data_IF_675962589696
#
_entry.id   IF_675962589696
#
_cell.length_a   1.000
_cell.length_b   1.000
_cell.length_c   1.000
_cell.angle_alpha   90.00
_cell.angle_beta   90.00
_cell.angle_gamma   90.00
#
_symmetry.space_group_name_H-M   'P 1'
#
loop_
_entity.id
_entity.type
_entity.pdbx_description
1 polymer ?
#
# COMPACT_ATOMS: atom_id res chain seq x y z
N UNK A 1 -56.42 -27.24 45.09
CA UNK A 1 -56.36 -28.50 44.22
C UNK A 1 -54.36 -28.43 44.27
N UNK A 2 -53.90 -29.43 43.48
CA UNK A 2 -52.61 -29.65 43.45
C UNK A 2 -51.79 -28.69 43.53
N UNK A 3 -50.26 -28.93 43.84
CA UNK A 3 -49.27 -30.01 44.18
C UNK A 3 -48.47 -29.26 45.12
N UNK A 4 -47.59 -29.42 45.77
CA UNK A 4 -46.38 -30.27 46.37
C UNK A 4 -45.06 -29.37 45.74
N UNK A 5 -44.47 -28.56 46.13
CA UNK A 5 -43.16 -28.79 47.34
C UNK A 5 -42.08 -29.81 46.73
N UNK A 6 -41.04 -29.77 47.50
CA UNK A 6 -39.77 -28.58 47.49
C UNK A 6 -38.54 -29.26 47.50
N UNK A 7 -37.56 -28.76 47.25
CA UNK A 7 -35.84 -28.52 48.09
C UNK A 7 -34.94 -29.20 47.75
N UNK A 8 -33.79 -29.69 47.63
CA UNK A 8 -32.80 -29.62 47.69
C UNK A 8 -31.88 -30.20 46.36
N UNK A 9 -30.65 -30.56 46.15
CA UNK A 9 -29.31 -30.42 46.90
C UNK A 9 -28.53 -30.90 45.86
N UNK A 10 -27.47 -29.85 45.25
CA UNK A 10 -26.14 -30.38 44.42
C UNK A 10 -25.68 -31.93 44.15
N UNK A 11 -24.51 -31.12 42.99
CA UNK A 11 -23.80 -32.21 42.33
C UNK A 11 -24.39 -33.03 40.94
N UNK A 12 -23.51 -33.03 39.76
CA UNK A 12 -22.00 -32.68 39.38
C UNK A 12 -21.62 -32.53 37.61
N UNK A 13 -20.80 -31.84 37.41
CA UNK A 13 -19.98 -32.04 36.29
C UNK A 13 -20.37 -31.98 35.03
N UNK A 14 -20.08 -31.31 33.78
CA UNK A 14 -18.77 -30.68 33.24
C UNK A 14 -20.05 -29.74 32.40
N UNK A 15 -19.60 -28.70 31.14
CA UNK A 15 -18.37 -27.78 31.59
C UNK A 15 -18.54 -27.14 30.43
N UNK A 16 -18.07 -25.38 30.14
CA UNK A 16 -17.74 -24.89 29.22
C UNK A 16 -18.24 -23.27 29.09
N UNK A 17 -17.67 -22.62 30.21
CA UNK A 17 -17.30 -20.80 30.22
C UNK A 17 -16.74 -20.49 28.64
N UNK A 18 -16.34 -19.62 28.57
CA UNK A 18 -17.44 -18.03 28.58
C UNK A 18 -16.88 -16.93 27.52
N UNK A 19 -17.65 -16.66 27.06
CA UNK A 19 -18.51 -15.27 27.03
C UNK A 19 -17.59 -14.02 27.10
N UNK A 20 -18.28 -12.84 25.96
CA UNK A 20 -18.26 -11.26 26.35
C UNK A 20 -17.14 -10.50 25.99
N UNK A 21 -17.31 -9.44 25.11
CA UNK A 21 -16.15 -8.37 25.10
C UNK A 21 -16.26 -7.14 26.16
N UNK A 22 -15.60 -6.70 26.23
CA UNK A 22 -15.30 -4.75 25.56
C UNK A 22 -14.09 -4.30 25.60
N UNK A 23 -14.28 -2.81 25.72
CA UNK A 23 -13.14 -2.42 25.09
C UNK A 23 -13.05 -1.20 26.05
N UNK A 24 -11.43 -0.43 26.22
CA UNK A 24 -10.80 -0.04 25.33
C UNK A 24 -9.11 0.42 25.88
N UNK A 25 -8.95 1.79 26.59
CA UNK A 25 -8.15 2.56 25.68
C UNK A 25 -6.51 2.95 26.11
N UNK A 26 -5.51 3.31 25.57
CA UNK A 26 -4.47 4.16 25.78
C UNK A 26 -3.00 3.49 26.21
N UNK A 27 -2.08 4.05 25.66
CA UNK A 27 -0.84 4.78 25.91
C UNK A 27 0.57 4.55 26.31
N UNK A 28 1.27 6.01 25.11
CA UNK A 28 2.17 5.48 24.70
C UNK A 28 3.77 4.97 25.44
N UNK A 29 4.86 4.76 25.15
CA UNK A 29 6.19 6.08 24.94
C UNK A 29 7.19 5.92 23.93
N UNK A 30 7.43 6.54 23.41
CA UNK A 30 8.94 7.29 22.77
C UNK A 30 9.94 6.20 21.86
N UNK A 31 9.82 6.41 20.33
CA UNK A 31 10.98 7.50 19.88
C UNK A 31 12.44 7.03 19.93
N UNK A 32 13.45 6.88 19.20
CA UNK A 32 14.24 6.50 18.38
C UNK A 32 14.61 6.01 17.02
N UNK A 33 14.88 6.64 16.14
CA UNK A 33 16.45 6.77 15.84
C UNK A 33 17.38 5.37 15.89
N UNK A 34 17.97 5.38 14.54
CA UNK A 34 18.28 6.05 13.53
C UNK A 34 18.68 5.39 12.68
N UNK A 35 18.67 5.77 10.82
CA UNK A 35 19.68 5.38 9.82
C UNK A 35 20.28 4.50 9.60
N UNK A 36 20.13 3.67 8.69
CA UNK A 36 21.14 3.34 7.49
C UNK A 36 20.54 3.29 5.79
N UNK A 37 20.50 4.63 5.39
CA UNK A 37 20.88 4.11 4.07
C UNK A 37 21.89 4.25 3.70
N UNK A 38 22.16 2.47 3.11
CA UNK A 38 23.41 2.63 2.27
C UNK A 38 22.18 2.34 0.67
N UNK A 39 22.93 3.05 -0.37
CA UNK A 39 22.68 2.48 -1.65
C UNK A 39 23.74 1.13 -2.05
N UNK A 40 23.53 0.07 -2.27
CA UNK A 40 23.76 -0.70 -3.38
C UNK A 40 23.01 -1.33 -4.15
N UNK A 41 23.07 -0.57 -5.62
CA UNK A 41 22.60 -0.85 -6.57
C UNK A 41 22.78 -2.30 -6.73
N UNK A 42 21.80 -3.19 -7.63
CA UNK A 42 21.65 -4.44 -7.69
C UNK A 42 20.62 -4.90 -8.89
N UNK A 43 20.76 -4.81 -10.35
CA UNK A 43 20.30 -5.28 -10.77
C UNK A 43 19.58 -6.70 -11.29
N UNK A 44 18.46 -7.19 -10.14
CA UNK A 44 18.07 -8.19 -10.39
C UNK A 44 17.03 -8.77 -9.23
N UNK A 45 15.81 -8.09 -9.44
CA UNK A 45 14.03 -9.14 -8.34
C UNK A 45 12.83 -8.38 -9.26
N UNK A 46 12.97 -8.91 -10.43
CA UNK A 46 11.32 -9.92 -10.41
C UNK A 46 11.78 -10.70 -9.62
N UNK A 47 11.27 -10.08 -8.46
CA UNK A 47 10.70 -11.38 -7.38
C UNK A 47 9.21 -11.00 -7.07
N UNK A 48 8.63 -12.14 -7.05
CA UNK A 48 7.35 -11.88 -6.97
C UNK A 48 6.84 -11.19 -4.99
N UNK A 49 7.12 -9.67 -5.18
CA UNK A 49 7.16 -8.92 -4.39
C UNK A 49 5.26 -9.56 -3.50
N UNK A 50 4.87 -10.23 -3.20
CA UNK A 50 3.45 -10.18 -2.76
C UNK A 50 3.40 -9.60 -1.54
N UNK A 51 4.02 -9.06 -0.60
CA UNK A 51 4.37 -7.53 -0.31
C UNK A 51 5.98 -6.67 -0.29
N UNK A 52 5.49 -6.33 -1.84
CA UNK A 52 6.89 -4.75 -1.52
C UNK A 52 6.30 -4.02 -0.16
N UNK A 53 7.12 -3.22 0.16
CA UNK A 53 7.09 -2.36 1.41
C UNK A 53 5.86 -1.10 1.18
N UNK A 54 6.04 -0.77 -0.15
CA UNK A 54 4.63 0.01 -0.83
C UNK A 54 3.63 -0.51 -1.04
N UNK A 55 3.70 -1.86 -1.33
CA UNK A 55 2.24 -2.64 -0.99
C UNK A 55 1.26 -2.48 -0.17
N UNK A 56 2.22 -3.00 0.86
CA UNK A 56 2.56 -2.86 2.94
C UNK A 56 1.66 -1.08 3.01
N UNK A 57 2.19 -0.83 2.97
CA UNK A 57 2.11 1.02 2.99
C UNK A 57 0.84 1.40 2.55
N UNK A 58 0.66 0.99 1.01
CA UNK A 58 -1.12 1.44 0.33
C UNK A 58 -2.07 0.68 0.76
N UNK A 59 -1.43 -1.15 1.51
CA UNK A 59 -2.92 -1.74 1.79
C UNK A 59 -2.87 -1.49 3.17
N UNK A 60 -2.45 -0.43 3.95
CA UNK A 60 -2.71 -0.13 5.71
C UNK A 60 -3.64 1.33 5.37
N UNK A 61 -3.08 2.43 4.43
CA UNK A 61 -3.64 3.32 4.32
C UNK A 61 -5.27 3.39 3.69
N UNK A 62 -6.65 4.55 4.12
CA UNK A 62 -7.29 4.68 3.57
C UNK A 62 -7.99 4.52 1.88
N UNK A 63 -6.86 4.67 1.46
CA UNK A 63 -7.18 4.37 0.12
C UNK A 63 -6.38 2.65 -0.54
N UNK A 64 -6.35 1.97 0.23
CA UNK A 64 -6.95 0.53 0.85
C UNK A 64 -7.22 -0.30 -0.89
N UNK A 65 -8.54 0.16 -1.42
CA UNK A 65 -9.95 -0.82 -1.83
C UNK A 65 -9.42 0.34 -3.38
N UNK A 66 -9.01 1.07 -3.49
CA UNK A 66 -8.33 2.09 -4.90
C UNK A 66 -7.21 1.19 -5.51
N UNK A 67 -5.99 0.77 -4.24
CA UNK A 67 -4.69 0.69 -4.32
C UNK A 67 -5.24 -1.06 -5.04
N UNK A 68 -6.21 -2.07 -4.16
CA UNK A 68 -6.59 -3.33 -4.32
C UNK A 68 -6.84 -3.58 -6.08
N UNK A 69 -8.02 -2.34 -6.40
CA UNK A 69 -8.20 -2.60 -8.09
C UNK A 69 -7.35 -1.77 -9.57
N UNK A 70 -5.86 -1.12 -8.12
CA UNK A 70 -4.79 -1.19 -9.51
C UNK A 70 -3.72 -2.42 -9.61
N UNK A 71 -3.97 -3.21 -8.72
CA UNK A 71 -3.53 -4.42 -8.08
C UNK A 71 -3.53 -5.61 -9.06
N UNK A 72 -5.00 -5.69 -9.03
CA UNK A 72 -5.87 -7.08 -10.03
C UNK A 72 -6.44 -6.22 -11.27
N UNK A 73 -5.92 -4.70 -11.92
CA UNK A 73 -5.68 -4.50 -13.03
C UNK A 73 -4.83 -5.09 -13.84
N UNK A 74 -3.19 -4.94 -12.99
CA UNK A 74 -2.20 -5.60 -13.71
C UNK A 74 -2.04 -7.20 -13.95
N UNK A 75 -2.65 -7.71 -12.70
CA UNK A 75 -3.16 -9.74 -13.08
C UNK A 75 -3.91 -9.78 -14.25
N UNK A 76 -4.73 -8.95 -14.65
CA UNK A 76 -5.78 -8.85 -15.68
C UNK A 76 -5.38 -8.62 -17.19
N UNK A 77 -4.56 -7.72 -17.08
CA UNK A 77 -4.47 -7.42 -18.71
C UNK A 77 -2.80 -7.02 -18.87
N UNK A 78 -2.25 -7.42 -20.14
CA UNK A 78 -0.98 -7.21 -20.60
C UNK A 78 -0.07 -6.25 -20.65
N UNK A 79 0.59 -5.99 -19.41
CA UNK A 79 1.39 -4.99 -19.56
C UNK A 79 0.31 -4.00 -18.81
N UNK A 80 -0.39 -3.39 -18.20
CA UNK A 80 -0.94 -2.83 -17.28
C UNK A 80 -1.33 -1.13 -18.13
N UNK A 81 -0.96 -1.16 -19.17
CA UNK A 81 -1.28 -0.12 -19.85
C UNK A 81 -2.89 0.11 -19.75
N UNK A 82 -3.62 -0.44 -19.25
CA UNK A 82 -5.45 -0.26 -19.02
C UNK A 82 -5.65 -0.15 -17.76
N UNK A 83 -4.78 0.20 -17.14
CA UNK A 83 -5.20 0.79 -15.57
C UNK A 83 -4.99 2.12 -15.12
N UNK A 84 -5.23 2.95 -16.23
CA UNK A 84 -5.44 4.41 -16.04
C UNK A 84 -6.53 4.84 -15.26
N UNK A 85 -7.53 4.33 -14.95
CA UNK A 85 -8.81 4.89 -14.44
C UNK A 85 -8.72 4.33 -12.88
N UNK A 86 -8.12 2.94 -12.72
CA UNK A 86 -7.69 2.63 -11.57
C UNK A 86 -6.51 3.58 -10.40
N UNK A 87 -5.21 3.71 -11.07
CA UNK A 87 -4.73 4.73 -10.76
C UNK A 87 -4.73 5.86 -10.86
N UNK A 88 -5.78 6.92 -11.33
CA UNK A 88 -6.31 7.68 -11.40
C UNK A 88 -6.93 8.03 -9.93
N UNK A 89 -7.92 7.15 -9.37
CA UNK A 89 -8.92 6.60 -8.72
C UNK A 89 -7.75 6.70 -7.69
N UNK A 90 -6.69 5.52 -7.29
CA UNK A 90 -6.11 6.39 -6.45
C UNK A 90 -4.94 6.68 -5.63
N UNK A 91 -4.79 8.08 -7.00
CA UNK A 91 -4.21 9.14 -6.95
C UNK A 91 -4.84 9.96 -6.47
N UNK A 92 -6.65 10.19 -6.85
CA UNK A 92 -7.51 10.78 -6.27
C UNK A 92 -7.38 11.34 -4.74
N UNK A 93 -7.60 9.43 -4.34
CA UNK A 93 -7.65 9.00 -2.76
C UNK A 93 -6.70 9.57 -2.09
N UNK A 94 -5.55 9.14 -2.52
CA UNK A 94 -4.43 10.14 -1.98
C UNK A 94 -4.06 11.43 -1.89
N UNK A 95 -4.17 11.78 -3.09
CA UNK A 95 -3.85 13.55 -2.40
C UNK A 95 -5.53 14.14 -1.63
N UNK A 96 -6.79 13.31 -1.60
CA UNK A 96 -7.68 13.99 -0.65
C UNK A 96 -6.44 13.55 0.60
N UNK A 97 -5.90 12.07 0.65
CA UNK A 97 -5.67 12.15 2.34
C UNK A 97 -4.24 12.24 2.17
N UNK A 98 -3.67 13.46 2.17
CA UNK A 98 -2.15 13.87 2.28
C UNK A 98 -1.55 14.07 3.31
N UNK A 99 -1.97 13.52 4.30
CA UNK A 99 -1.61 13.92 5.41
C UNK A 99 -0.67 12.55 5.78
N UNK A 100 -1.40 11.23 5.51
CA UNK A 100 -0.88 9.96 5.38
C UNK A 100 -0.19 9.78 4.32
N UNK A 101 -0.06 10.12 2.81
CA UNK A 101 0.24 10.03 1.48
C UNK A 101 1.36 10.70 1.30
N UNK A 102 1.59 12.40 1.43
CA UNK A 102 2.32 13.25 1.62
C UNK A 102 3.60 12.55 0.60
N UNK A 103 4.20 12.29 1.47
CA UNK A 103 6.01 11.90 1.86
C UNK A 103 5.74 10.98 0.45
N UNK A 104 4.83 9.76 0.00
CA UNK A 104 4.57 9.35 -0.93
C UNK A 104 4.49 9.60 -2.41
N UNK A 105 3.28 10.66 -2.44
CA UNK A 105 3.69 11.72 -3.46
C UNK A 105 4.68 12.43 -3.77
N UNK A 106 5.16 13.07 -2.66
CA UNK A 106 6.89 14.52 -2.96
C UNK A 106 7.72 12.74 -3.83
N UNK A 107 8.10 11.85 -3.22
CA UNK A 107 8.92 11.37 -4.19
C UNK A 107 8.52 10.39 -5.36
N UNK A 108 7.07 10.07 -5.67
CA UNK A 108 6.22 9.97 -6.71
C UNK A 108 6.47 10.72 -7.92
N UNK A 109 6.60 12.01 -7.63
CA UNK A 109 6.13 13.44 -8.14
C UNK A 109 7.94 13.78 -8.96
N UNK A 110 8.75 13.85 -7.73
CA UNK A 110 10.26 13.54 -8.18
C UNK A 110 11.19 12.73 -9.18
N UNK A 111 10.45 11.29 -9.02
CA UNK A 111 10.64 10.07 -9.86
C UNK A 111 10.35 10.90 -11.59
N UNK A 112 8.66 11.14 -11.26
CA UNK A 112 8.13 11.57 -12.77
C UNK A 112 9.04 12.19 -13.34
N UNK A 113 9.20 13.44 -12.42
CA UNK A 113 9.84 15.03 -12.88
C UNK A 113 11.10 14.02 -13.72
N UNK A 114 11.92 13.64 -12.87
CA UNK A 114 13.43 12.91 -13.45
C UNK A 114 12.86 12.22 -14.77
N UNK A 115 12.55 11.26 -15.02
CA UNK A 115 12.36 10.53 -16.11
C UNK A 115 11.58 11.33 -17.39
N UNK A 116 11.06 12.48 -17.24
CA UNK A 116 11.12 13.38 -18.18
C UNK A 116 11.81 14.06 -18.37
N UNK A 117 12.79 15.01 -17.79
CA UNK A 117 13.74 15.16 -18.62
C UNK A 117 15.09 14.22 -18.92
N UNK A 118 14.80 13.23 -18.45
CA UNK A 118 15.43 11.95 -19.06
C UNK A 118 15.33 11.53 -20.46
N UNK A 119 13.83 11.49 -20.76
CA UNK A 119 13.53 11.67 -22.24
C UNK A 119 13.20 12.91 -22.55
N UNK A 120 13.20 14.14 -22.21
CA UNK A 120 13.84 15.44 -23.08
C UNK A 120 15.28 15.36 -23.48
N UNK A 121 16.20 15.23 -22.86
CA UNK A 121 17.58 14.95 -22.97
C UNK A 121 17.74 13.74 -24.33
N UNK A 122 17.20 12.94 -24.06
CA UNK A 122 17.40 11.67 -25.18
C UNK A 122 16.71 12.49 -26.54
N UNK A 123 15.30 12.82 -26.71
CA UNK A 123 14.50 13.65 -28.01
C UNK A 123 15.77 14.45 -28.45
N UNK A 124 16.23 15.91 -27.64
CA UNK A 124 16.96 16.74 -28.16
C UNK A 124 18.61 16.36 -28.02
N UNK A 125 19.57 15.02 -27.63
CA UNK A 125 19.96 14.33 -28.55
C UNK A 125 20.12 13.72 -29.83
N UNK A 126 19.12 13.13 -29.68
CA UNK A 126 18.41 12.26 -31.58
C UNK A 126 18.04 13.32 -32.49
N UNK A 127 17.38 14.58 -31.84
CA UNK A 127 17.49 15.78 -32.98
C UNK A 127 18.71 16.03 -33.28
N UNK A 128 19.77 16.63 -32.50
CA UNK A 128 21.04 17.39 -32.53
C UNK A 128 21.71 15.93 -33.95
N UNK A 129 21.12 14.15 -33.62
CA UNK A 129 22.53 13.98 -34.07
C UNK A 129 21.67 13.62 -35.82
N UNK A 130 20.53 13.51 -35.98
CA UNK A 130 19.69 13.51 -36.97
C UNK A 130 20.36 14.68 -38.16
N UNK A 131 20.24 16.27 -37.54
CA UNK A 131 20.98 17.36 -38.12
C UNK A 131 22.49 17.15 -38.57
N UNK A 132 23.52 16.34 -37.98
CA UNK A 132 24.37 16.21 -38.00
C UNK A 132 24.50 14.96 -39.15
N UNK A 133 24.12 13.98 -39.57
CA UNK A 133 23.27 13.18 -40.56
C UNK A 133 22.89 13.65 -41.94
N UNK A 134 21.93 14.92 -41.74
CA UNK A 134 21.54 15.81 -43.04
C UNK A 134 22.44 16.55 -43.61
N UNK A 135 24.01 16.84 -42.53
CA UNK A 135 24.48 17.71 -43.31
C UNK A 135 25.88 17.52 -43.57
N UNK A 136 26.50 15.87 -43.87
CA UNK A 136 26.74 15.18 -44.52
C UNK A 136 26.74 14.76 -45.97
#
# INVERSE_FOLDING_TARGET
MSSMNPNAENSAYQGGDSSAASQDPNKSKTVSSDDNLNETNKEKEEEDCDECWLSRFLKKGGCKDAFIEVDHCWEVKDGGTNCRDARLKLNTCMYANVDYYGQYLAMQKERFTQSLKELEKGEEAAAAAKKKEEEE
#
